data_IF_714919553581
#
_entry.id   IF_714919553581
#
_cell.length_a   1.000
_cell.length_b   1.000
_cell.length_c   1.000
_cell.angle_alpha   90.00
_cell.angle_beta   90.00
_cell.angle_gamma   90.00
#
_symmetry.space_group_name_H-M   'P 1'
#
loop_
_entity.id
_entity.type
_entity.pdbx_description
1 polymer ?
#
# COMPACT_ATOMS: atom_id res chain seq x y z
N UNK A 1 -6.87 12.85 -12.05
CA UNK A 1 -8.09 12.26 -13.04
C UNK A 1 -8.83 13.39 -13.98
N UNK A 2 -9.07 14.52 -13.33
CA UNK A 2 -9.59 15.66 -13.70
C UNK A 2 -8.88 16.35 -15.28
N UNK A 3 -7.76 15.96 -14.87
CA UNK A 3 -6.51 16.51 -16.44
C UNK A 3 -6.78 15.41 -17.10
N UNK A 4 -6.36 14.13 -16.94
CA UNK A 4 -7.03 13.50 -18.02
C UNK A 4 -8.35 13.19 -18.42
N UNK A 5 -9.43 13.11 -17.75
CA UNK A 5 -10.58 14.09 -18.25
C UNK A 5 -10.95 14.69 -18.88
N UNK A 6 -10.22 15.91 -19.12
CA UNK A 6 -10.47 17.10 -19.82
C UNK A 6 -9.63 16.58 -21.41
N UNK A 7 -8.15 15.89 -21.58
CA UNK A 7 -7.66 15.25 -22.52
C UNK A 7 -8.41 14.70 -23.30
N UNK A 8 -9.16 13.66 -22.83
CA UNK A 8 -9.98 12.84 -23.35
C UNK A 8 -11.40 13.27 -24.33
N UNK A 9 -11.97 14.89 -23.38
CA UNK A 9 -12.93 15.25 -24.01
C UNK A 9 -12.14 16.10 -25.24
N UNK A 10 -11.20 16.50 -25.15
CA UNK A 10 -10.26 16.93 -26.06
C UNK A 10 -9.84 15.93 -27.43
N UNK A 11 -10.06 14.80 -27.36
CA UNK A 11 -9.74 13.24 -28.15
C UNK A 11 -7.93 13.63 -27.94
N UNK A 12 -7.42 13.77 -26.84
CA UNK A 12 -6.21 13.79 -27.29
C UNK A 12 -6.34 12.29 -25.99
N UNK A 13 -6.44 11.02 -26.20
CA UNK A 13 -6.42 9.60 -25.75
C UNK A 13 -4.19 9.52 -25.24
N UNK A 14 -4.08 9.88 -26.43
CA UNK A 14 -2.33 10.09 -25.70
C UNK A 14 -1.71 10.88 -24.70
N UNK A 15 -2.04 11.94 -24.46
CA UNK A 15 -1.92 12.40 -23.60
C UNK A 15 -2.66 12.33 -22.25
N UNK A 16 -3.85 11.99 -22.61
CA UNK A 16 -4.42 11.33 -21.11
C UNK A 16 -4.14 9.70 -20.73
N UNK A 17 -3.17 8.97 -21.57
CA UNK A 17 -2.77 8.09 -21.11
C UNK A 17 -1.66 8.66 -20.68
N UNK A 18 -0.77 9.62 -20.83
CA UNK A 18 1.02 9.82 -20.81
C UNK A 18 0.54 10.43 -19.00
N UNK A 19 -0.56 11.19 -18.61
CA UNK A 19 -0.59 12.51 -17.58
C UNK A 19 -1.05 11.12 -16.54
N UNK A 20 -1.88 10.20 -16.51
CA UNK A 20 -2.09 8.79 -15.86
C UNK A 20 -0.58 8.25 -15.78
N UNK A 21 -0.05 7.49 -16.42
CA UNK A 21 1.40 6.99 -16.57
C UNK A 21 2.42 8.10 -15.58
N UNK A 22 2.79 9.39 -15.68
CA UNK A 22 3.50 10.37 -15.05
C UNK A 22 2.67 10.38 -13.43
N UNK A 23 1.47 10.98 -13.30
CA UNK A 23 1.01 10.11 -12.19
C UNK A 23 1.59 9.30 -11.03
N UNK A 24 1.16 8.03 -12.13
CA UNK A 24 1.57 7.22 -11.61
C UNK A 24 3.01 6.71 -10.40
N UNK A 25 4.20 7.09 -12.27
CA UNK A 25 5.54 7.53 -11.78
C UNK A 25 5.74 8.30 -10.28
N UNK A 26 4.83 9.11 -10.23
CA UNK A 26 5.45 10.19 -9.78
C UNK A 26 5.06 9.68 -8.03
N UNK A 27 3.51 9.17 -7.77
CA UNK A 27 3.17 8.71 -6.66
C UNK A 27 4.39 7.58 -6.35
N UNK A 28 5.06 6.57 -6.61
CA UNK A 28 5.73 5.61 -6.76
C UNK A 28 7.14 6.50 -6.48
N UNK A 29 7.58 7.31 -6.72
CA UNK A 29 8.51 8.45 -6.51
C UNK A 29 9.15 8.87 -5.30
N UNK A 30 7.65 9.33 -5.09
CA UNK A 30 7.57 10.35 -3.46
C UNK A 30 7.21 8.80 -2.38
N UNK A 31 7.03 7.31 -2.45
CA UNK A 31 7.03 6.92 -2.23
C UNK A 31 8.65 6.22 -1.50
N UNK A 32 9.45 6.23 -2.39
CA UNK A 32 10.61 5.96 -2.12
C UNK A 32 11.16 7.14 -1.65
N UNK A 33 11.14 8.43 -1.89
CA UNK A 33 11.85 9.33 -1.89
C UNK A 33 11.70 9.44 0.22
N UNK A 34 10.14 9.44 0.30
CA UNK A 34 9.90 9.67 1.80
C UNK A 34 10.19 8.34 2.23
N UNK A 35 10.12 7.09 2.16
CA UNK A 35 11.09 6.27 2.75
C UNK A 35 12.07 6.79 2.80
N UNK A 36 12.99 6.99 2.12
CA UNK A 36 14.32 7.40 2.21
C UNK A 36 14.65 8.56 3.46
N UNK A 37 13.57 9.25 3.23
CA UNK A 37 13.55 10.51 4.44
C UNK A 37 13.43 10.11 6.13
N UNK A 38 12.46 9.06 5.72
CA UNK A 38 11.97 8.47 7.34
C UNK A 38 12.81 7.63 7.71
N UNK A 39 14.32 7.16 6.80
CA UNK A 39 15.41 6.05 7.36
C UNK A 39 16.53 7.01 8.15
N UNK A 40 16.92 8.01 7.17
CA UNK A 40 17.98 9.21 7.63
C UNK A 40 17.84 10.20 8.34
N UNK A 41 16.07 10.65 8.40
CA UNK A 41 16.06 11.46 9.13
C UNK A 41 14.85 11.34 10.07
N UNK A 42 13.52 11.21 9.87
CA UNK A 42 12.52 11.22 10.66
C UNK A 42 13.12 10.25 11.49
N UNK A 43 12.91 8.72 11.25
CA UNK A 43 13.47 7.37 11.85
C UNK A 43 14.86 7.59 12.24
N UNK A 44 15.81 7.75 11.19
CA UNK A 44 17.05 8.24 11.40
C UNK A 44 17.76 6.86 11.74
N UNK A 45 16.99 5.53 11.65
CA UNK A 45 18.11 4.44 11.57
C UNK A 45 19.10 4.17 11.24
N UNK A 46 19.15 4.86 9.68
CA UNK A 46 20.33 5.29 8.25
C UNK A 46 20.31 6.63 8.48
N UNK A 47 20.84 7.55 9.10
CA UNK A 47 21.60 8.74 8.97
C UNK A 47 22.46 8.89 7.86
N UNK A 48 23.34 8.14 8.06
CA UNK A 48 24.33 8.20 7.04
C UNK A 48 24.73 7.15 5.83
N UNK A 49 23.18 6.78 5.38
CA UNK A 49 22.70 6.25 4.36
C UNK A 49 23.34 7.11 2.94
N UNK A 50 24.34 6.48 1.63
CA UNK A 50 24.51 6.90 0.76
C UNK A 50 24.03 6.21 -0.24
N UNK A 51 22.88 6.01 -0.71
CA UNK A 51 22.04 4.73 -1.63
C UNK A 51 22.56 5.57 -3.27
N UNK A 52 22.55 4.89 -4.16
CA UNK A 52 21.92 5.67 -5.62
C UNK A 52 20.86 5.17 -5.50
N UNK A 53 19.88 5.56 -6.99
CA UNK A 53 18.96 5.27 -7.44
C UNK A 53 18.42 3.72 -7.80
N UNK A 54 19.65 3.34 -8.32
CA UNK A 54 19.62 1.62 -9.02
C UNK A 54 20.14 1.15 -7.54
N UNK A 55 20.66 1.72 -6.69
CA UNK A 55 20.83 0.54 -5.40
C UNK A 55 19.18 0.83 -3.83
N UNK A 56 18.47 2.16 -4.42
CA UNK A 56 17.18 2.04 -3.87
C UNK A 56 16.23 0.96 -4.37
N UNK A 57 16.63 1.34 -5.46
CA UNK A 57 15.16 0.21 -6.58
C UNK A 57 15.85 -1.33 -6.34
N UNK A 58 16.96 -1.71 -5.77
CA UNK A 58 17.14 -3.12 -5.81
C UNK A 58 17.16 -3.39 -4.07
N UNK A 59 16.61 -2.28 -3.71
CA UNK A 59 16.00 -2.28 -2.05
C UNK A 59 17.47 -2.83 -1.23
N UNK A 60 18.64 -2.09 -1.40
CA UNK A 60 19.72 -1.98 -0.79
C UNK A 60 19.78 -1.27 0.58
N UNK A 61 18.28 -1.31 1.15
CA UNK A 61 18.49 -0.33 2.53
C UNK A 61 17.64 -1.65 3.49
N UNK A 62 18.03 -1.15 5.19
CA UNK A 62 17.84 -1.49 5.95
C UNK A 62 15.99 -1.11 6.12
N UNK A 63 15.23 -2.37 6.28
CA UNK A 63 13.87 -2.47 6.82
C UNK A 63 13.24 -2.32 5.34
N UNK A 64 11.91 -2.19 5.25
CA UNK A 64 10.83 -2.64 4.71
C UNK A 64 9.68 -1.81 4.55
N UNK A 65 8.49 -1.42 3.53
CA UNK A 65 7.56 -0.69 3.33
C UNK A 65 6.00 -1.18 3.27
N UNK A 66 5.78 -2.34 3.38
CA UNK A 66 4.50 -2.88 3.08
C UNK A 66 3.62 -2.40 3.26
N UNK A 67 2.72 -2.55 1.98
CA UNK A 67 1.23 -1.65 1.44
C UNK A 67 0.62 -2.97 1.39
N UNK A 68 -0.75 -2.91 2.15
CA UNK A 68 -1.93 -3.32 2.45
C UNK A 68 -2.26 -3.98 1.39
N UNK A 69 -2.65 -5.18 0.78
CA UNK A 69 -2.76 -5.79 -0.49
C UNK A 69 -1.87 -6.55 -0.75
N UNK A 70 -0.71 -6.22 -0.64
CA UNK A 70 0.42 -7.01 -0.98
C UNK A 70 0.70 -8.42 -0.88
N UNK A 71 1.41 -9.31 -0.92
CA UNK A 71 1.17 -10.84 -0.61
C UNK A 71 1.97 -10.84 1.06
N UNK A 72 2.61 -9.79 1.50
CA UNK A 72 2.92 -10.02 3.01
C UNK A 72 2.02 -9.71 3.70
N UNK A 73 1.10 -8.58 2.96
CA UNK A 73 -0.37 -8.24 4.38
C UNK A 73 -1.43 -8.11 3.27
N UNK A 74 -1.94 -8.98 2.70
CA UNK A 74 -3.22 -9.26 1.77
C UNK A 74 -4.55 -8.46 2.10
N UNK A 75 -4.60 -7.92 3.35
CA UNK A 75 -5.90 -7.72 4.44
C UNK A 75 -6.40 -6.37 3.61
N UNK A 76 -7.40 -6.05 2.73
CA UNK A 76 -6.98 -4.66 1.82
C UNK A 76 -7.50 -3.72 2.84
N UNK A 77 -8.30 -3.83 4.20
CA UNK A 77 -9.04 -3.34 5.16
C UNK A 77 -8.00 -2.23 6.23
N UNK A 78 -7.07 -2.70 6.55
CA UNK A 78 -5.93 -2.40 6.88
C UNK A 78 -5.64 -0.65 6.77
N UNK A 79 -5.89 -0.58 5.53
CA UNK A 79 -5.34 0.91 4.88
C UNK A 79 -7.00 1.90 5.23
N UNK A 80 -8.01 0.91 6.24
CA UNK A 80 -8.59 2.15 7.12
C UNK A 80 -8.06 2.88 8.46
N UNK A 81 -7.03 1.73 8.69
CA UNK A 81 -5.91 1.81 10.06
C UNK A 81 -5.48 2.92 9.94
N UNK A 82 -4.63 2.93 8.34
CA UNK A 82 -3.41 4.01 8.31
C UNK A 82 -4.65 5.19 8.09
N UNK A 83 -5.43 5.38 7.16
CA UNK A 83 -6.31 6.61 6.99
C UNK A 83 -6.88 7.35 8.19
N UNK A 84 -7.40 6.47 9.62
CA UNK A 84 -7.67 7.16 10.83
C UNK A 84 -6.60 7.60 11.10
N UNK A 85 -4.97 7.06 11.82
CA UNK A 85 -4.21 7.18 12.00
C UNK A 85 -3.32 8.40 11.42
N UNK A 86 -3.47 8.79 10.38
CA UNK A 86 -2.74 9.75 9.89
C UNK A 86 -3.26 10.45 9.31
N UNK A 87 -4.93 10.83 9.69
CA UNK A 87 -6.34 11.64 8.99
C UNK A 87 -5.91 11.93 8.00
N UNK A 88 -5.83 11.10 6.59
CA UNK A 88 -5.42 11.44 5.79
C UNK A 88 -6.02 12.09 4.95
N UNK A 89 -7.47 11.73 4.54
CA UNK A 89 -8.63 12.62 3.73
C UNK A 89 -8.85 14.42 4.12
N UNK A 90 -8.85 14.49 5.77
CA UNK A 90 -8.74 16.14 6.07
C UNK A 90 -7.13 16.17 5.68
N UNK A 91 -6.31 15.60 6.15
CA UNK A 91 -5.08 16.45 5.94
C UNK A 91 -4.60 16.29 3.94
N UNK A 92 -4.97 15.39 3.62
CA UNK A 92 -4.23 15.31 2.64
C UNK A 92 -5.50 15.18 0.88
N UNK A 93 -6.46 14.93 1.43
CA UNK A 93 -7.71 14.91 0.91
C UNK A 93 -7.86 13.50 -0.06
N UNK A 94 -7.27 12.75 0.00
CA UNK A 94 -6.92 10.82 -0.34
C UNK A 94 -7.95 10.31 0.57
N UNK A 95 -8.78 9.67 -0.63
CA UNK A 95 -9.79 8.71 0.22
C UNK A 95 -9.66 7.07 -0.45
N UNK A 96 -10.79 6.64 0.77
CA UNK A 96 -10.96 4.84 0.45
C UNK A 96 -12.34 4.58 -0.32
N UNK A 97 -12.05 3.84 -1.36
CA UNK A 97 -13.52 3.37 -1.59
C UNK A 97 -14.04 2.20 -0.42
N UNK A 98 -15.34 1.90 -0.40
CA UNK A 98 -15.68 1.12 -0.16
C UNK A 98 -14.97 -0.35 -0.58
N UNK A 99 -14.12 -0.54 -1.31
CA UNK A 99 -13.48 -1.57 -2.15
C UNK A 99 -12.37 -1.71 -1.31
N UNK A 100 -11.30 -0.41 -0.21
CA UNK A 100 -10.67 -0.17 -0.01
C UNK A 100 -9.58 0.15 -0.86
N UNK A 101 -10.38 0.82 -2.19
CA UNK A 101 -8.92 1.49 -3.21
C UNK A 101 -8.80 2.56 -2.70
N UNK A 102 -7.59 3.31 -3.20
CA UNK A 102 -7.20 4.59 -2.81
C UNK A 102 -7.91 5.46 -3.94
N UNK A 103 -7.75 7.21 -3.60
CA UNK A 103 -8.47 7.75 -4.47
C UNK A 103 -7.86 9.02 -4.32
N UNK A 104 -6.81 10.06 -5.55
CA UNK A 104 -6.94 9.33 -6.52
C UNK A 104 -6.08 7.76 -7.15
N UNK A 105 -6.20 7.06 -7.76
CA UNK A 105 -5.53 5.85 -8.54
C UNK A 105 -4.08 5.51 -7.91
N UNK A 106 -3.42 7.11 -8.32
CA UNK A 106 -1.85 7.27 -8.04
C UNK A 106 -2.04 7.47 -6.91
N UNK A 107 -1.56 6.55 -6.17
CA UNK A 107 -1.63 6.56 -4.69
C UNK A 107 -1.12 5.96 -4.24
N UNK A 108 0.17 5.81 -3.27
CA UNK A 108 0.91 4.53 -2.13
C UNK A 108 0.61 5.19 -0.75
N UNK A 109 0.14 3.86 0.07
CA UNK A 109 0.02 3.94 1.27
C UNK A 109 0.51 2.70 1.37
N UNK A 110 1.25 2.45 3.32
CA UNK A 110 1.57 1.56 3.75
C UNK A 110 2.57 1.97 5.04
N UNK A 111 3.16 0.76 5.64
CA UNK A 111 3.35 0.17 6.97
C UNK A 111 4.95 0.86 6.96
N UNK A 112 6.13 1.15 7.96
CA UNK A 112 7.29 1.13 7.63
C UNK A 112 8.22 0.36 8.80
N UNK A 113 9.05 -0.66 8.84
CA UNK A 113 9.64 -1.71 9.51
C UNK A 113 10.94 -1.47 9.67
N UNK A 114 11.69 -0.89 10.60
CA UNK A 114 13.34 -0.64 10.24
C UNK A 114 13.86 -2.15 11.22
N UNK A 115 13.39 -2.98 11.78
CA UNK A 115 14.48 -4.31 11.84
C UNK A 115 15.07 -4.61 10.70
N UNK A 116 16.27 -4.83 10.76
CA UNK A 116 17.56 -5.12 9.52
C UNK A 116 16.96 -6.47 9.19
N UNK A 117 16.39 -7.64 9.68
CA UNK A 117 15.94 -8.65 9.38
C UNK A 117 14.86 -8.72 8.99
N UNK A 118 13.50 -7.69 8.87
CA UNK A 118 12.77 -7.42 8.01
C UNK A 118 12.70 -7.58 6.54
N UNK A 119 11.84 -8.42 5.89
CA UNK A 119 11.81 -8.79 4.49
C UNK A 119 10.64 -9.20 4.00
N UNK A 120 10.27 -9.06 2.75
CA UNK A 120 8.87 -9.51 2.51
C UNK A 120 8.63 -10.67 2.17
N UNK A 121 8.09 -11.66 2.42
CA UNK A 121 7.33 -12.89 2.07
C UNK A 121 5.94 -12.65 2.30
N UNK A 122 5.42 -13.55 1.47
CA UNK A 122 4.23 -14.81 0.94
C UNK A 122 3.31 -14.75 2.22
N UNK A 123 1.91 -14.18 2.75
CA UNK A 123 1.47 -15.10 3.96
C UNK A 123 1.23 -16.27 3.32
N UNK A 124 1.14 -16.35 1.72
CA UNK A 124 0.56 -18.06 1.21
C UNK A 124 -0.72 -18.30 1.56
N UNK A 125 -1.30 -19.53 1.46
CA UNK A 125 -2.72 -19.82 2.33
C UNK A 125 -3.16 -20.14 3.86
N UNK A 126 -4.10 -19.76 4.25
CA UNK A 126 -4.53 -19.77 5.27
C UNK A 126 -5.82 -20.78 5.57
N UNK A 127 -5.46 -21.47 7.23
CA UNK A 127 -6.24 -22.14 7.30
C UNK A 127 -7.51 -21.58 8.05
N UNK A 128 -8.93 -22.11 8.26
CA UNK A 128 -9.78 -21.67 8.78
C UNK A 128 -9.58 -21.39 10.12
N UNK A 129 -8.70 -21.98 11.01
CA UNK A 129 -8.59 -21.56 12.76
C UNK A 129 -7.92 -20.14 12.62
N UNK A 130 -7.15 -20.00 11.37
CA UNK A 130 -6.01 -18.32 11.41
C UNK A 130 -7.65 -17.18 11.29
N UNK A 131 -8.32 -17.82 10.26
CA UNK A 131 -9.36 -17.00 9.74
C UNK A 131 -10.38 -16.28 11.33
N UNK A 132 -10.77 -17.57 11.73
CA UNK A 132 -11.68 -17.19 12.98
C UNK A 132 -11.01 -16.56 14.12
N UNK A 133 -9.66 -17.26 14.23
CA UNK A 133 -8.98 -16.05 15.16
C UNK A 133 -9.23 -14.25 14.78
N UNK A 134 -8.53 -13.80 13.26
CA UNK A 134 -8.12 -13.12 12.77
C UNK A 134 -10.04 -12.08 12.71
N UNK A 135 -10.93 -12.81 12.41
CA UNK A 135 -12.16 -11.98 12.42
C UNK A 135 -12.33 -12.01 13.87
N UNK A 136 -12.28 -12.60 14.98
CA UNK A 136 -12.33 -12.06 16.53
C UNK A 136 -11.60 -10.87 16.73
N UNK A 137 -10.08 -10.89 16.18
CA UNK A 137 -9.40 -9.90 16.55
C UNK A 137 -9.85 -8.60 15.89
N UNK A 138 -10.75 -8.52 14.47
CA UNK A 138 -10.76 -7.42 13.59
C UNK A 138 -12.38 -6.91 14.39
N UNK A 139 -12.96 -8.23 14.87
CA UNK A 139 -14.62 -7.59 15.75
C UNK A 139 -15.28 -8.00 14.52
N UNK A 140 -14.89 -8.88 13.21
CA UNK A 140 -15.83 -9.52 12.05
C UNK A 140 -16.54 -10.55 12.27
N UNK A 141 -17.63 -11.28 11.59
CA UNK A 141 -17.62 -12.23 11.26
C UNK A 141 -17.11 -13.06 10.33
N UNK A 142 -17.25 -14.71 10.83
CA UNK A 142 -15.98 -15.55 9.54
C UNK A 142 -16.14 -15.36 8.29
N UNK A 143 -17.43 -14.79 7.70
CA UNK A 143 -18.01 -15.06 6.13
C UNK A 143 -17.07 -14.02 6.11
N UNK A 144 -17.20 -12.35 6.86
CA UNK A 144 -16.65 -11.18 6.06
C UNK A 144 -14.99 -11.43 6.17
N UNK A 145 -14.10 -11.82 7.32
CA UNK A 145 -12.91 -12.11 6.89
C UNK A 145 -12.43 -12.58 6.08
N UNK A 146 -13.58 -14.19 5.31
CA UNK A 146 -13.65 -15.38 4.52
C UNK A 146 -13.41 -14.39 2.99
N UNK A 147 -14.30 -13.43 3.24
CA UNK A 147 -14.18 -12.43 2.03
C UNK A 147 -13.13 -11.59 1.68
N UNK A 148 -12.74 -10.71 2.56
CA UNK A 148 -11.75 -10.00 2.54
C UNK A 148 -10.06 -10.88 2.03
N UNK A 149 -9.87 -11.70 2.62
CA UNK A 149 -9.09 -12.72 2.52
C UNK A 149 -8.98 -14.06 1.61
N UNK A 150 -10.79 -13.58 0.50
CA UNK A 150 -10.42 -15.09 -0.03
C UNK A 150 -9.59 -15.45 -1.04
N UNK A 151 -8.78 -14.79 -1.62
CA UNK A 151 -7.07 -14.95 -2.24
C UNK A 151 -6.50 -15.84 -1.36
N UNK A 152 -6.48 -15.92 -0.08
CA UNK A 152 -5.54 -16.49 0.96
C UNK A 152 -6.67 -17.57 1.46
N UNK A 153 -7.55 -17.83 1.20
CA UNK A 153 -8.19 -18.95 1.76
C UNK A 153 -7.44 -20.35 1.35
N UNK A 154 -7.02 -21.28 2.26
CA UNK A 154 -6.25 -22.89 1.93
C UNK A 154 -7.69 -24.06 1.95
N UNK A 155 -8.90 -23.44 2.26
CA UNK A 155 -9.80 -24.28 2.12
C UNK A 155 -11.05 -23.78 1.91
N UNK A 156 -12.06 -24.65 1.33
CA UNK A 156 -13.68 -24.13 0.95
C UNK A 156 -14.43 -23.75 1.16
N UNK A 157 -15.03 -22.26 0.93
CA UNK A 157 -16.36 -21.80 1.89
C UNK A 157 -17.21 -22.03 1.56
N UNK A 158 -17.81 -22.70 2.41
CA UNK A 158 -19.36 -23.16 1.99
C UNK A 158 -20.31 -22.09 1.45
#
# INVERSE_FOLDING_TARGET
>A
EERAAALEQAHDDYAAIMVKVLADRLAEALAEYLHAHVRRKAWGYAADEQLTIEEIIREKYQGIRPAAGYPACPEHTEKGTLWRLLDVEARIGMRLTESFAMQPPSSVSGLYFAHPEAHYFTVGKINRDQVEDYARRKGWSVAEAGRWLSPNLGYTTD
#
